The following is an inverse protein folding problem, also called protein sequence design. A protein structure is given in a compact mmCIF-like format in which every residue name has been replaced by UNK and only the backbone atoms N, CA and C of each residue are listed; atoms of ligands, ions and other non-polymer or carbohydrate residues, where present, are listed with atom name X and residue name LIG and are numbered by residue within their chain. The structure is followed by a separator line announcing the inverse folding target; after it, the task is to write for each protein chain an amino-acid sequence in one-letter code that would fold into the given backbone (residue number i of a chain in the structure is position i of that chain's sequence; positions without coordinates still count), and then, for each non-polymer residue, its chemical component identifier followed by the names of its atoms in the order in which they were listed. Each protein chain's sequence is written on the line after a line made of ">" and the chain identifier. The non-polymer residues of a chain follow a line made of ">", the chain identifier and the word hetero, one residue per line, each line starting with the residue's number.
data_IF_254884045216
#
_entry.id   IF_254884045216
#
_cell.length_a   1.000
_cell.length_b   1.000
_cell.length_c   1.000
_cell.angle_alpha   90.00
_cell.angle_beta   90.00
_cell.angle_gamma   90.00
#
_symmetry.space_group_name_H-M   'P 1'
#
loop_
_entity.id
_entity.type
_entity.pdbx_description
1 polymer ?
#
# COMPACT_ATOMS: atom_id res chain seq x y z
N UNK A 1 -22.13 26.79 -24.45
CA UNK A 1 -22.59 26.31 -23.61
C UNK A 1 -21.90 25.74 -22.79
N UNK A 2 -21.56 26.47 -21.66
CA UNK A 2 -20.34 25.32 -20.71
C UNK A 2 -21.02 24.83 -19.61
N UNK A 3 -20.83 23.46 -19.94
CA UNK A 3 -21.31 22.20 -18.90
C UNK A 3 -21.01 22.85 -17.56
N UNK A 4 -22.15 23.20 -16.59
CA UNK A 4 -22.07 23.39 -15.38
C UNK A 4 -22.03 21.49 -15.03
N UNK A 5 -20.96 21.45 -14.08
CA UNK A 5 -20.18 20.07 -13.57
C UNK A 5 -21.07 20.20 -12.42
N UNK A 6 -21.94 19.17 -11.95
CA UNK A 6 -22.18 18.55 -10.45
C UNK A 6 -21.10 18.70 -9.40
N UNK A 7 -20.43 19.52 -9.01
CA UNK A 7 -19.40 19.27 -7.86
C UNK A 7 -20.53 19.60 -6.60
N UNK A 8 -19.95 19.36 -5.64
CA UNK A 8 -20.59 19.24 -3.92
C UNK A 8 -20.84 20.86 -3.58
N UNK A 9 -22.01 21.19 -3.75
CA UNK A 9 -22.82 22.52 -3.65
C UNK A 9 -21.98 23.67 -2.87
N UNK A 10 -20.74 23.60 -2.11
CA UNK A 10 -19.87 24.27 -1.47
C UNK A 10 -18.29 24.32 -1.63
N UNK A 11 -18.15 25.03 -2.65
CA UNK A 11 -16.66 25.09 -3.02
C UNK A 11 -16.47 26.53 -4.09
N UNK A 12 -15.63 27.12 -2.90
CA UNK A 12 -15.14 28.62 -3.63
C UNK A 12 -13.72 28.73 -4.43
N UNK A 13 -13.27 29.14 -4.68
CA UNK A 13 -11.91 29.81 -5.35
C UNK A 13 -11.10 29.23 -3.74
N UNK A 14 -9.96 28.80 -3.52
CA UNK A 14 -9.02 28.34 -2.62
C UNK A 14 -7.91 29.69 -2.96
N UNK A 15 -8.02 30.04 -1.95
CA UNK A 15 -6.78 31.27 -1.51
C UNK A 15 -6.08 31.24 -0.21
N UNK A 16 -4.69 31.90 -0.02
CA UNK A 16 -3.97 31.74 0.86
C UNK A 16 -3.49 30.83 1.19
N UNK A 17 -3.70 30.05 2.76
CA UNK A 17 -2.91 28.83 3.00
C UNK A 17 -3.38 27.47 1.93
N UNK A 18 -4.99 27.42 1.94
CA UNK A 18 -5.55 26.55 1.45
C UNK A 18 -5.03 26.16 -0.14
N UNK A 19 -4.40 27.52 -0.96
CA UNK A 19 -3.79 27.27 -2.20
C UNK A 19 -2.37 26.81 -1.76
N UNK A 20 -1.54 27.21 -0.87
CA UNK A 20 -0.27 26.61 -0.57
C UNK A 20 -0.34 25.06 -0.06
N UNK A 21 -1.26 24.37 0.48
CA UNK A 21 -1.65 23.28 0.72
C UNK A 21 -1.60 22.81 -0.72
N UNK A 22 -2.69 22.90 -1.11
CA UNK A 22 -2.57 22.10 -2.48
C UNK A 22 -1.23 22.19 -3.56
N UNK A 23 -0.37 23.45 -3.38
CA UNK A 23 0.66 23.32 -4.12
C UNK A 23 1.71 22.39 -3.70
N UNK A 24 1.53 22.48 -2.29
CA UNK A 24 2.58 21.43 -1.97
C UNK A 24 1.71 19.89 -1.86
N UNK A 25 0.88 19.57 -2.46
CA UNK A 25 0.19 18.68 -2.65
C UNK A 25 0.59 18.07 -3.70
N UNK A 26 0.41 18.75 -4.94
CA UNK A 26 0.47 18.61 -6.49
C UNK A 26 2.17 18.74 -6.99
N UNK A 27 3.11 18.90 -5.72
CA UNK A 27 4.54 19.10 -5.59
C UNK A 27 5.20 17.30 -5.50
N UNK A 28 4.06 16.90 -5.06
CA UNK A 28 4.49 14.91 -4.28
C UNK A 28 3.64 14.57 -5.95
N UNK A 29 3.00 15.34 -6.89
CA UNK A 29 2.94 14.40 -8.34
C UNK A 29 4.15 14.22 -8.75
N UNK A 30 4.46 13.11 -9.31
CA UNK A 30 5.12 12.25 -9.95
C UNK A 30 4.81 12.13 -11.37
N UNK A 31 5.47 12.81 -12.43
CA UNK A 31 5.05 12.11 -14.02
C UNK A 31 5.92 10.80 -14.38
N UNK A 32 6.92 10.58 -14.07
CA UNK A 32 7.74 9.54 -14.00
C UNK A 32 7.00 8.29 -13.63
N UNK A 33 6.32 8.50 -12.14
CA UNK A 33 5.36 7.07 -11.41
C UNK A 33 4.14 7.13 -12.31
N UNK A 34 3.65 8.25 -12.75
CA UNK A 34 2.88 8.29 -13.50
C UNK A 34 2.59 7.24 -14.80
N UNK A 35 3.57 7.40 -15.72
CA UNK A 35 4.18 6.44 -16.90
C UNK A 35 4.05 5.45 -16.44
N UNK A 36 5.01 5.08 -15.70
CA UNK A 36 5.29 3.71 -14.84
C UNK A 36 4.00 3.14 -14.21
N UNK A 37 2.99 3.77 -13.62
CA UNK A 37 1.49 3.32 -13.65
C UNK A 37 0.64 3.11 -14.72
N UNK A 38 0.61 3.86 -15.73
CA UNK A 38 0.01 3.85 -17.22
C UNK A 38 0.65 2.23 -17.70
N UNK A 39 1.72 2.10 -17.77
CA UNK A 39 2.51 0.97 -18.55
C UNK A 39 2.07 -0.16 -17.52
N UNK A 40 2.28 -0.39 -16.26
CA UNK A 40 1.37 -1.39 -15.33
C UNK A 40 0.34 -1.72 -15.39
N UNK A 41 -0.82 -0.81 -15.32
CA UNK A 41 -1.98 -0.93 -15.74
C UNK A 41 -2.54 -1.22 -17.27
N UNK A 42 -1.22 -0.70 -18.46
CA UNK A 42 -1.87 -1.51 -19.49
C UNK A 42 -1.64 -3.49 -19.60
N UNK A 43 -0.29 -3.38 -18.87
CA UNK A 43 0.25 -4.75 -18.52
C UNK A 43 -0.49 -5.72 -18.04
N UNK A 44 -1.60 -5.21 -17.20
CA UNK A 44 -2.07 -6.01 -15.95
C UNK A 44 -3.46 -6.24 -16.56
N UNK A 45 -4.06 -4.84 -17.25
CA UNK A 45 -5.25 -5.10 -18.00
C UNK A 45 -5.52 -5.57 -19.01
N UNK A 46 -4.37 -5.51 -20.02
CA UNK A 46 -4.85 -5.48 -21.32
C UNK A 46 -4.82 -4.54 -22.39
N UNK A 47 -4.14 -4.10 -23.28
CA UNK A 47 -5.00 -3.65 -24.21
C UNK A 47 -6.17 -2.64 -24.55
N UNK A 48 -6.76 -3.21 -23.91
CA UNK A 48 -8.45 -2.50 -23.95
C UNK A 48 -8.67 -1.06 -23.03
N UNK A 49 -7.50 -0.86 -22.08
CA UNK A 49 -7.86 0.03 -21.65
C UNK A 49 -7.34 1.45 -21.71
N UNK A 50 -6.70 1.39 -22.85
CA UNK A 50 -6.29 2.83 -23.64
C UNK A 50 -5.03 3.22 -23.15
N UNK A 51 -4.31 4.90 -23.18
CA UNK A 51 -3.71 5.34 -22.52
C UNK A 51 -4.26 6.62 -22.39
N UNK A 52 -3.99 7.24 -21.05
CA UNK A 52 -4.21 8.68 -20.50
C UNK A 52 -3.68 9.55 -21.45
N UNK A 53 -4.69 10.97 -21.78
CA UNK A 53 -3.33 11.92 -22.41
C UNK A 53 -2.41 12.15 -21.16
N UNK A 54 -1.28 12.89 -21.84
CA UNK A 54 -0.73 13.49 -21.35
C UNK A 54 -0.60 14.64 -20.34
N UNK A 55 -0.33 13.91 -19.01
CA UNK A 55 -0.56 14.74 -18.07
C UNK A 55 -1.29 14.62 -16.82
N UNK A 56 -1.46 15.21 -15.74
CA UNK A 56 -2.40 14.64 -14.60
C UNK A 56 -3.54 15.06 -14.55
N UNK A 57 -4.31 15.87 -15.48
CA UNK A 57 -5.93 16.01 -15.91
C UNK A 57 -6.08 14.81 -16.35
N UNK A 58 -5.58 14.04 -17.89
CA UNK A 58 -5.64 13.02 -18.46
C UNK A 58 -5.61 12.38 -17.88
N UNK A 59 -4.61 12.04 -16.97
CA UNK A 59 -4.73 10.71 -15.87
C UNK A 59 -5.64 10.25 -14.85
N UNK A 60 -6.48 11.31 -14.68
CA UNK A 60 -7.20 11.54 -13.68
C UNK A 60 -8.77 11.36 -14.53
N UNK A 61 -8.82 11.81 -15.60
CA UNK A 61 -10.11 12.14 -16.28
C UNK A 61 -10.05 10.22 -16.90
N UNK A 62 -8.93 9.97 -17.17
CA UNK A 62 -8.84 8.08 -17.66
C UNK A 62 -9.56 6.77 -16.60
N UNK A 63 -9.02 7.64 -15.43
CA UNK A 63 -9.56 6.93 -13.94
C UNK A 63 -10.77 7.57 -13.43
N UNK A 64 -11.12 8.74 -13.71
CA UNK A 64 -12.16 8.78 -12.87
C UNK A 64 -13.91 7.80 -13.08
N UNK A 65 -14.05 6.82 -13.96
CA UNK A 65 -14.96 5.99 -14.32
C UNK A 65 -14.78 4.97 -13.54
N UNK A 66 -13.80 4.99 -12.48
CA UNK A 66 -13.80 3.59 -11.71
C UNK A 66 -13.74 2.49 -12.37
N UNK A 67 -13.51 2.11 -13.93
CA UNK A 67 -13.39 1.02 -15.01
C UNK A 67 -12.73 0.31 -14.67
N UNK A 68 -11.41 0.99 -15.27
CA UNK A 68 -9.80 0.58 -15.65
C UNK A 68 -9.61 0.32 -13.57
N UNK A 69 -9.85 1.19 -12.35
CA UNK A 69 -9.60 0.80 -11.39
C UNK A 69 -10.03 -0.31 -11.01
N UNK A 70 -11.47 -0.96 -11.08
CA UNK A 70 -12.36 -2.14 -10.90
C UNK A 70 -11.62 -3.27 -11.76
N UNK A 71 -11.02 -3.20 -13.12
CA UNK A 71 -10.23 -4.03 -13.85
C UNK A 71 -9.10 -4.86 -13.53
N UNK A 72 -8.17 -3.35 -12.61
CA UNK A 72 -6.56 -3.82 -12.36
C UNK A 72 -6.46 -4.66 -11.24
N UNK A 73 -7.58 -4.60 -9.91
CA UNK A 73 -7.92 -4.81 -9.05
C UNK A 73 -8.44 -6.81 -9.37
N UNK A 74 -9.92 -6.40 -9.87
CA UNK A 74 -10.15 -7.89 -10.36
C UNK A 74 -9.33 -8.71 -10.81
N UNK A 75 -7.84 -8.44 -11.94
CA UNK A 75 -6.91 -9.00 -12.46
C UNK A 75 -5.59 -9.79 -11.49
N UNK A 76 -5.60 -9.06 -10.28
CA UNK A 76 -5.00 -8.92 -8.90
C UNK A 76 -5.25 -10.38 -8.48
N UNK A 77 -6.72 -10.71 -8.40
CA UNK A 77 -7.55 -11.35 -7.12
C UNK A 77 -7.77 -12.72 -8.65
N UNK A 78 -7.13 -13.82 -8.52
CA UNK A 78 -7.48 -15.30 -9.46
C UNK A 78 -8.75 -15.66 -9.06
N UNK A 79 -8.99 -15.97 -8.05
CA UNK A 79 -10.38 -16.85 -7.69
C UNK A 79 -11.58 -15.62 -7.75
N UNK A 80 -11.89 -14.94 -6.87
CA UNK A 80 -12.71 -14.48 -6.56
C UNK A 80 -12.86 -12.61 -6.96
N UNK A 81 -13.22 -12.12 -7.68
CA UNK A 81 -13.26 -11.20 -8.23
C UNK A 81 -14.22 -10.07 -6.86
N UNK A 82 -13.49 -8.79 -6.51
CA UNK A 82 -14.30 -8.31 -5.49
C UNK A 82 -14.84 -7.23 -5.90
N UNK A 83 -14.93 -7.06 -7.49
CA UNK A 83 -15.97 -6.11 -8.17
C UNK A 83 -16.72 -7.15 -9.03
N UNK A 84 -18.05 -7.76 -9.00
CA UNK A 84 -18.52 -8.16 -9.58
C UNK A 84 -19.43 -7.44 -11.15
N UNK A 85 -19.50 -6.08 -10.86
CA UNK A 85 -20.44 -5.28 -11.82
C UNK A 85 -19.68 -3.86 -12.18
N UNK A 86 -19.01 -4.34 -12.95
CA UNK A 86 -18.20 -2.91 -14.28
C UNK A 86 -18.27 -2.28 -14.89
N UNK A 87 -19.66 -1.46 -15.00
CA UNK A 87 -19.98 -0.70 -15.88
C UNK A 87 -19.64 0.86 -15.74
N UNK A 88 -19.63 1.04 -17.15
CA UNK A 88 -19.64 2.49 -17.60
C UNK A 88 -20.59 3.34 -17.32
N UNK A 89 -20.78 4.49 -16.41
CA UNK A 89 -21.55 5.46 -16.40
C UNK A 89 -21.19 6.65 -16.63
N UNK A 90 -21.88 7.42 -16.71
CA UNK A 90 -21.70 9.33 -17.26
C UNK A 90 -22.24 9.71 -15.83
N UNK A 91 -23.39 8.67 -15.04
CA UNK A 91 -23.91 9.34 -13.47
C UNK A 91 -22.27 9.56 -12.73
N UNK A 92 -22.14 10.53 -12.25
CA UNK A 92 -21.67 11.04 -11.16
C UNK A 92 -21.38 10.06 -9.63
N UNK A 93 -22.63 9.83 -9.26
CA UNK A 93 -22.96 8.83 -7.69
C UNK A 93 -22.51 7.34 -8.71
N UNK A 94 -22.60 6.78 -9.79
CA UNK A 94 -22.18 5.80 -9.94
C UNK A 94 -20.28 5.79 -10.33
N UNK A 95 -19.51 6.67 -10.68
CA UNK A 95 -18.97 6.72 -10.84
C UNK A 95 -17.73 6.60 -9.32
N UNK A 96 -18.13 7.42 -8.61
CA UNK A 96 -17.98 7.06 -7.22
C UNK A 96 -17.86 6.21 -6.56
N UNK A 97 -19.33 5.45 -6.92
CA UNK A 97 -19.71 4.12 -5.85
C UNK A 97 -18.23 3.06 -6.38
N UNK A 98 -18.40 3.30 -7.91
CA UNK A 98 -17.13 2.50 -8.41
C UNK A 98 -15.41 2.63 -7.82
N UNK A 99 -15.30 3.50 -7.88
CA UNK A 99 -14.28 4.19 -7.37
C UNK A 99 -14.05 3.31 -5.64
N UNK A 100 -15.25 3.63 -5.01
CA UNK A 100 -15.44 2.88 -3.66
C UNK A 100 -15.56 1.54 -3.66
N UNK A 101 -16.04 0.96 -4.41
CA UNK A 101 -15.62 -0.33 -4.56
C UNK A 101 -14.31 -1.13 -5.28
N UNK A 102 -13.38 -0.35 -6.16
CA UNK A 102 -11.84 -0.55 -6.12
C UNK A 102 -11.28 -0.53 -4.44
N UNK A 103 -11.34 0.71 -4.05
CA UNK A 103 -11.14 1.24 -2.55
C UNK A 103 -11.33 0.21 -1.69
N UNK A 104 -12.32 -0.66 -1.63
CA UNK A 104 -12.63 -1.61 -0.73
C UNK A 104 -11.56 -3.34 -1.09
N UNK A 105 -11.99 -3.41 -2.24
CA UNK A 105 -10.93 -4.64 -2.83
C UNK A 105 -9.42 -4.26 -2.39
N UNK A 106 -8.93 -2.83 -2.88
CA UNK A 106 -7.23 -2.62 -2.61
C UNK A 106 -7.91 -3.33 -0.76
N UNK A 107 -8.15 -2.21 0.02
CA UNK A 107 -7.94 -2.48 1.52
C UNK A 107 -7.92 -3.78 1.67
N UNK A 108 -9.14 -5.04 1.06
CA UNK A 108 -9.09 -6.43 1.24
C UNK A 108 -7.45 -7.11 0.42
N UNK A 109 -7.00 -6.71 -0.54
CA UNK A 109 -5.71 -7.04 -0.41
C UNK A 109 -4.38 -6.73 0.14
N UNK A 110 -4.85 -5.88 1.11
CA UNK A 110 -3.66 -5.60 1.83
C UNK A 110 -3.06 -4.14 1.73
N UNK A 111 -3.50 -3.31 1.15
CA UNK A 111 -3.38 -1.76 0.71
C UNK A 111 -3.13 -1.54 2.16
N UNK A 112 -2.57 -0.56 2.99
CA UNK A 112 -2.68 0.36 4.39
C UNK A 112 -3.75 1.56 4.47
N UNK A 113 -4.61 1.40 5.28
CA UNK A 113 -5.29 2.72 5.16
C UNK A 113 -4.63 4.46 5.34
N UNK A 114 -3.55 4.28 5.33
CA UNK A 114 -2.97 5.28 5.45
C UNK A 114 -2.03 5.80 3.94
N UNK A 115 -2.01 4.38 2.93
CA UNK A 115 -1.59 4.87 1.40
C UNK A 115 -2.73 5.18 0.85
N UNK A 116 -3.67 4.72 1.56
CA UNK A 116 -5.06 5.26 0.25
C UNK A 116 -5.97 6.14 0.23
N UNK A 117 -6.06 6.49 -1.01
CA UNK A 117 -6.77 8.09 -1.66
C UNK A 117 -8.30 7.92 -1.21
N UNK A 118 -9.08 8.94 -0.82
CA UNK A 118 -10.43 9.36 -1.14
C UNK A 118 -10.99 9.17 -2.42
N UNK A 119 -12.25 8.86 -2.60
CA UNK A 119 -13.28 9.01 -3.98
C UNK A 119 -12.97 10.27 -4.42
N UNK A 120 -12.87 11.10 -3.65
CA UNK A 120 -13.32 12.92 -4.29
C UNK A 120 -11.56 13.24 -4.21
N UNK A 121 -10.49 12.42 -3.83
CA UNK A 121 -9.07 12.96 -4.57
C UNK A 121 -9.03 12.38 -5.82
N UNK A 122 -9.64 11.80 -6.68
CA UNK A 122 -9.93 11.02 -7.85
C UNK A 122 -10.59 11.77 -8.64
N UNK A 123 -11.71 11.88 -8.34
CA UNK A 123 -13.27 12.32 -9.18
C UNK A 123 -13.15 14.08 -9.01
N UNK A 124 -12.64 14.85 -8.42
CA UNK A 124 -12.56 16.25 -8.51
C UNK A 124 -11.24 17.08 -8.43
N UNK A 125 -10.26 15.46 -8.60
CA UNK A 125 -9.10 15.67 -8.50
C UNK A 125 -8.20 16.34 -7.41
N UNK A 126 -8.51 16.30 -6.39
CA UNK A 126 -7.87 17.05 -5.24
C UNK A 126 -6.48 16.63 -4.63
N UNK A 127 -6.06 15.59 -4.70
CA UNK A 127 -5.00 14.62 -4.70
C UNK A 127 -4.57 13.47 -5.09
N UNK A 128 -4.40 13.84 -6.21
CA UNK A 128 -3.47 12.68 -7.46
C UNK A 128 -2.61 11.88 -6.93
N UNK A 129 -1.72 13.11 -6.14
CA UNK A 129 0.07 12.13 -5.77
C UNK A 129 -0.83 11.08 -4.66
N UNK A 130 -2.02 11.02 -3.51
CA UNK A 130 -2.58 10.24 -3.11
C UNK A 130 -2.86 8.92 -3.81
N UNK A 131 -3.48 8.90 -5.19
CA UNK A 131 -3.80 8.04 -5.74
C UNK A 131 -2.78 7.13 -6.21
N UNK A 132 -1.65 7.82 -7.14
CA UNK A 132 -0.25 7.39 -7.57
C UNK A 132 0.35 6.94 -5.85
N UNK A 133 0.21 7.06 -5.12
CA UNK A 133 0.45 6.65 -3.51
C UNK A 133 0.20 4.95 -3.31
N UNK A 134 -1.59 4.94 -3.97
CA UNK A 134 -2.28 3.97 -3.36
C UNK A 134 -2.11 2.86 -4.52
N UNK A 135 -1.68 3.67 -5.91
CA UNK A 135 -1.81 2.09 -6.81
C UNK A 135 -0.02 1.63 -6.46
N UNK A 136 1.04 2.39 -6.36
CA UNK A 136 2.07 2.48 -6.35
C UNK A 136 1.91 1.35 -4.77
N UNK A 137 1.47 1.46 -4.02
CA UNK A 137 1.45 0.50 -2.39
C UNK A 137 0.85 -1.12 -3.15
N UNK A 138 -0.46 -1.10 -4.02
CA UNK A 138 -0.83 -1.79 -4.69
C UNK A 138 0.10 -2.98 -5.38
N UNK A 139 0.97 -2.03 -6.22
CA UNK A 139 1.88 -3.39 -6.95
C UNK A 139 2.98 -3.30 -6.28
N UNK A 140 3.55 -2.73 -5.62
CA UNK A 140 4.50 -3.20 -4.76
C UNK A 140 4.21 -4.89 -3.79
N UNK A 141 2.67 -4.62 -3.17
CA UNK A 141 2.02 -5.69 -2.59
C UNK A 141 2.04 -6.94 -3.79
N UNK A 142 1.31 -6.83 -4.74
CA UNK A 142 1.49 -7.40 -5.67
C UNK A 142 2.66 -8.29 -6.12
N UNK A 143 3.86 -7.55 -6.01
CA UNK A 143 4.97 -8.12 -6.97
C UNK A 143 5.36 -9.02 -5.52
N UNK A 144 4.64 -8.76 -4.27
CA UNK A 144 5.43 -9.24 -2.70
C UNK A 144 4.45 -10.64 -2.73
N UNK A 145 3.87 -10.74 -2.75
CA UNK A 145 2.71 -12.17 -2.74
C UNK A 145 3.19 -12.74 -3.84
N UNK A 146 3.87 -12.93 -4.68
CA UNK A 146 3.87 -13.85 -6.07
C UNK A 146 3.54 -14.89 -6.32
N UNK A 147 1.54 -14.50 -5.94
CA UNK A 147 0.85 -15.56 -6.47
C UNK A 147 0.85 -15.51 -7.92
N UNK A 148 1.58 -15.28 -9.01
CA UNK A 148 1.68 -15.30 -10.15
C UNK A 148 0.30 -14.72 -10.70
N UNK A 149 -0.32 -13.78 -10.33
CA UNK A 149 -1.07 -12.99 -10.91
C UNK A 149 -0.40 -11.34 -11.32
N UNK A 150 0.34 -10.82 -10.93
CA UNK A 150 0.91 -10.14 -11.60
C UNK A 150 1.94 -10.20 -13.08
N UNK A 151 1.85 -8.92 -13.50
CA UNK A 151 1.94 -8.94 -14.86
C UNK A 151 2.79 -7.32 -14.68
N UNK A 152 3.97 -8.19 -15.13
CA UNK A 152 4.44 -5.79 -15.50
C UNK A 152 6.00 -6.92 -15.44
N UNK A 153 7.27 -5.52 -15.25
CA UNK A 153 8.24 -5.55 -14.80
C UNK A 153 7.94 -5.58 -13.29
N UNK A 154 8.80 -6.76 -12.73
CA UNK A 154 8.81 -6.88 -11.26
C UNK A 154 9.88 -5.39 -10.90
N UNK A 155 10.33 -4.51 -11.46
CA UNK A 155 11.26 -3.90 -10.85
C UNK A 155 10.82 -2.48 -10.84
N UNK A 156 9.09 -2.25 -11.39
CA UNK A 156 8.82 -0.91 -11.59
C UNK A 156 8.31 -0.71 -9.88
N UNK A 157 8.35 -1.68 -9.07
CA UNK A 157 7.81 -1.29 -7.91
C UNK A 157 8.34 -2.41 -6.61
N UNK A 158 8.41 -1.92 -5.42
CA UNK A 158 9.36 -2.61 -4.52
C UNK A 158 9.03 -3.67 -3.92
N UNK A 159 9.59 -5.02 -3.59
CA UNK A 159 8.67 -6.11 -2.57
C UNK A 159 9.21 -5.50 -1.37
N UNK A 160 7.96 -5.26 -0.81
CA UNK A 160 7.93 -4.69 0.51
C UNK A 160 8.34 -6.34 1.97
N UNK A 161 9.06 -5.99 3.36
CA UNK A 161 9.39 -6.85 3.52
C UNK A 161 8.25 -7.42 4.14
N UNK A 162 8.22 -8.81 4.20
CA UNK A 162 7.34 -9.86 4.68
C UNK A 162 7.72 -10.42 6.12
N UNK A 163 6.92 -10.00 7.28
CA UNK A 163 7.21 -10.35 8.26
C UNK A 163 7.70 -12.16 8.59
N UNK A 164 8.82 -12.60 8.54
CA UNK A 164 9.29 -14.04 8.63
C UNK A 164 9.22 -14.93 10.12
N UNK A 165 7.47 -15.08 10.47
CA UNK A 165 7.21 -15.26 11.61
C UNK A 165 7.70 -16.81 12.04
N UNK A 166 8.59 -17.36 12.48
CA UNK A 166 9.33 -18.29 12.51
C UNK A 166 8.38 -18.96 14.06
N UNK A 167 7.72 -20.19 13.47
CA UNK A 167 7.28 -20.58 14.43
C UNK A 167 7.79 -22.13 15.10
N UNK A 168 8.40 -21.92 15.94
CA UNK A 168 9.66 -23.37 16.95
C UNK A 168 8.39 -24.38 17.38
N UNK A 169 8.59 -25.46 17.34
CA UNK A 169 8.41 -26.50 17.86
C UNK A 169 8.19 -26.26 19.07
N UNK A 170 7.59 -27.00 19.98
CA UNK A 170 7.01 -27.06 21.87
C UNK A 170 8.78 -27.52 22.38
N UNK A 171 9.07 -28.40 21.78
CA UNK A 171 10.31 -29.59 21.81
C UNK A 171 11.62 -28.32 21.95
N UNK A 172 12.06 -27.50 20.36
CA UNK A 172 12.86 -26.94 19.93
C UNK A 172 12.76 -25.59 21.20
N UNK A 173 11.78 -24.75 21.61
CA UNK A 173 11.36 -24.03 22.71
C UNK A 173 11.95 -24.56 24.36
N UNK A 174 11.80 -25.57 24.24
CA UNK A 174 12.25 -26.41 25.82
C UNK A 174 13.77 -26.95 25.61
N UNK A 175 13.95 -27.39 24.24
CA UNK A 175 15.68 -27.33 24.12
C UNK A 175 16.82 -25.73 24.68
N UNK A 176 15.55 -24.82 23.77
CA UNK A 176 16.34 -23.57 23.60
C UNK A 176 16.76 -23.01 25.60
N UNK A 177 15.24 -23.56 26.59
CA UNK A 177 15.69 -23.08 27.91
C UNK A 177 16.81 -23.93 28.54
N UNK A 178 17.57 -24.72 27.64
CA UNK A 178 18.64 -25.62 28.70
C UNK A 178 19.66 -25.24 27.93
N UNK A 179 19.38 -23.97 27.08
CA UNK A 179 21.31 -23.43 26.51
C UNK A 179 21.32 -22.54 27.35
N UNK A 180 22.49 -22.24 28.08
CA UNK A 180 22.55 -21.07 28.86
C UNK A 180 23.24 -20.16 28.14
N UNK A 181 22.90 -19.22 28.10
CA UNK A 181 23.63 -17.87 27.18
C UNK A 181 24.89 -17.60 27.72
N UNK A 182 25.99 -17.10 26.83
CA UNK A 182 27.24 -17.02 26.93
C UNK A 182 27.62 -15.93 27.81
N UNK A 183 26.16 -14.46 28.13
CA UNK A 183 26.19 -13.46 28.72
C UNK A 183 25.99 -13.86 30.39
N UNK A 184 25.87 -15.12 30.92
CA UNK A 184 25.49 -16.00 32.30
C UNK A 184 27.15 -16.45 32.68
N UNK A 185 28.34 -15.56 32.82
CA UNK A 185 29.34 -15.64 32.65
C UNK A 185 29.84 -16.65 32.54
N UNK A 186 30.48 -17.08 31.69
CA UNK A 186 31.81 -18.08 31.57
C UNK A 186 32.84 -18.51 32.22
N UNK A 187 32.45 -18.71 33.39
CA UNK A 187 33.71 -19.12 34.34
C UNK A 187 34.58 -19.62 34.19
N UNK A 188 36.03 -19.22 32.91
CA UNK A 188 36.65 -19.70 32.73
C UNK A 188 37.32 -20.28 33.70
N UNK A 189 37.37 -21.48 34.26
CA UNK A 189 38.35 -22.12 34.39
C UNK A 189 38.26 -22.00 36.21
N UNK A 190 36.79 -21.46 36.83
CA UNK A 190 37.16 -21.95 38.52
C UNK A 190 35.79 -22.76 38.77
N UNK A 191 36.46 -24.00 39.35
CA UNK A 191 35.72 -25.01 39.76
C UNK A 191 35.21 -24.46 40.94
N UNK A 192 33.71 -24.54 41.25
CA UNK A 192 33.32 -24.25 42.53
C UNK A 192 33.44 -24.94 43.74
N UNK A 193 34.91 -25.83 43.80
CA UNK A 193 35.21 -26.48 44.44
C UNK A 193 36.06 -25.40 45.74
N UNK A 194 35.19 -25.48 47.09
CA UNK A 194 36.45 -24.44 48.10
C UNK A 194 35.26 -23.29 48.30
N UNK A 195 34.59 -22.98 47.72
CA UNK A 195 33.18 -21.61 48.32
C UNK A 195 32.73 -22.39 49.57
N UNK A 196 33.15 -22.02 50.86
CA UNK A 196 32.68 -22.02 52.03
C UNK A 196 31.78 -20.71 52.44
N UNK A 197 30.13 -20.43 52.04
CA UNK A 197 29.81 -19.47 52.32
C UNK A 197 29.84 -19.57 54.05
N UNK A 198 30.19 -18.79 54.68
CA UNK A 198 29.35 -18.46 56.22
C UNK A 198 30.37 -18.19 57.33
N UNK A 199 31.77 -18.09 56.95
CA UNK A 199 32.67 -17.17 57.89
C UNK A 199 32.44 -16.29 58.97
N UNK A 200 31.90 -16.15 59.73
CA UNK A 200 31.57 -14.70 60.76
C UNK A 200 33.11 -13.95 60.61
N UNK A 201 33.28 -12.89 60.31
CA UNK A 201 34.28 -11.84 60.39
C UNK A 201 34.70 -11.75 61.35
N UNK A 202 36.10 -11.87 61.99
CA UNK A 202 36.82 -11.67 62.77
C UNK A 202 36.91 -9.84 63.00
N UNK A 203 36.69 -9.47 63.59
CA UNK A 203 37.25 -7.66 63.59
C UNK A 203 37.72 -7.62 65.18
N UNK A 204 39.50 -6.81 64.53
CA UNK A 204 40.00 -6.51 65.45
C UNK A 204 39.86 -4.96 65.98
#
# INVERSE_FOLDING_TARGET
>A
MAAKGVGMANKGPSYGLSRQVQDKIDSKYDPELEQILVDWINRQCGSDVGKPEPGKLGFQAWLKDGCILSRLVNSLFPEDKPVKKIQNSTMAFKQMEQISQFLKAAEAYGVSKTDMFQTVDLWEAKDLAAVQRTLSALGSLAVTKDEGTYRGDPSWFFKKAQENKREFSAEQLKAGKNVIGLQMGSNKGASQEGMSYGRPRQIM
#
